data_IF_721381123859
#
_entry.id   IF_721381123859
#
_cell.length_a   1.000
_cell.length_b   1.000
_cell.length_c   1.000
_cell.angle_alpha   90.00
_cell.angle_beta   90.00
_cell.angle_gamma   90.00
#
_symmetry.space_group_name_H-M   'P 1'
#
loop_
_entity.id
_entity.type
_entity.pdbx_description
1 polymer ?
#
# COMPACT_ATOMS: atom_id res chain seq x y z
N UNK A 1 4.23 22.89 16.69
CA UNK A 1 4.17 22.77 15.39
C UNK A 1 4.73 22.64 14.23
N UNK A 2 5.84 22.24 14.54
CA UNK A 2 6.64 21.76 13.88
C UNK A 2 6.40 20.45 13.49
N UNK A 3 6.16 19.89 14.61
CA UNK A 3 5.51 18.08 14.83
C UNK A 3 4.32 17.64 13.72
N UNK A 4 3.41 18.65 14.23
CA UNK A 4 2.11 18.81 13.32
C UNK A 4 2.53 18.97 11.84
N UNK A 5 3.41 20.03 11.31
CA UNK A 5 3.12 19.91 9.88
C UNK A 5 3.78 18.65 9.02
N UNK A 6 4.95 18.27 9.93
CA UNK A 6 5.56 16.76 9.69
C UNK A 6 4.16 15.69 9.07
N UNK A 7 3.45 15.88 10.69
CA UNK A 7 2.06 14.82 10.76
C UNK A 7 1.10 14.67 9.45
N UNK A 8 0.88 15.85 9.47
CA UNK A 8 0.30 16.18 7.78
C UNK A 8 1.12 16.12 6.75
N UNK A 9 2.08 16.48 6.24
CA UNK A 9 2.88 15.59 4.97
C UNK A 9 3.26 14.05 5.15
N UNK A 10 3.42 13.74 6.08
CA UNK A 10 3.72 12.15 6.17
C UNK A 10 1.78 11.47 5.68
N UNK A 11 1.25 12.14 5.95
CA UNK A 11 -0.24 11.19 5.67
C UNK A 11 -0.72 11.82 4.77
N UNK A 12 -0.29 12.66 3.86
CA UNK A 12 -0.60 13.23 2.48
C UNK A 12 0.86 12.68 1.80
N UNK A 13 1.63 12.02 2.05
CA UNK A 13 2.42 11.63 1.25
C UNK A 13 2.30 9.85 0.92
N UNK A 14 1.58 9.41 2.41
CA UNK A 14 0.95 8.07 2.26
C UNK A 14 0.01 7.42 1.30
N UNK A 15 -0.81 8.79 1.44
CA UNK A 15 -2.32 8.72 0.97
C UNK A 15 -1.63 8.59 -0.65
N UNK A 16 -0.93 9.99 -1.16
CA UNK A 16 -0.64 10.03 -2.17
C UNK A 16 -0.04 8.63 -2.62
N UNK A 17 0.87 7.64 -2.46
CA UNK A 17 1.12 6.47 -3.06
C UNK A 17 0.33 5.33 -2.76
N UNK A 18 -0.90 5.63 -1.99
CA UNK A 18 -1.78 4.37 -1.92
C UNK A 18 -2.81 4.77 -3.00
N UNK A 19 -3.30 5.79 -3.11
CA UNK A 19 -4.26 6.31 -4.50
C UNK A 19 -3.47 5.85 -5.44
N UNK A 20 -2.36 6.56 -6.06
CA UNK A 20 -1.48 5.87 -7.22
C UNK A 20 -1.08 4.85 -7.14
N UNK A 21 -1.16 4.29 -6.43
CA UNK A 21 -0.82 2.63 -6.55
C UNK A 21 -1.92 1.93 -7.28
N UNK A 22 -3.30 2.07 -6.31
CA UNK A 22 -4.62 1.84 -6.53
C UNK A 22 -4.90 2.14 -7.92
N UNK A 23 -4.58 3.64 -8.29
CA UNK A 23 -4.98 4.00 -9.40
C UNK A 23 -4.20 3.55 -10.89
N UNK A 24 -2.81 3.16 -10.51
CA UNK A 24 -2.13 2.04 -11.67
C UNK A 24 -2.72 0.88 -11.69
N UNK A 25 -2.91 -0.12 -10.72
CA UNK A 25 -3.58 -1.35 -11.05
C UNK A 25 -4.75 -1.31 -11.65
N UNK A 26 -6.14 -0.30 -11.08
CA UNK A 26 -6.88 -0.39 -11.93
C UNK A 26 -7.19 0.20 -13.32
N UNK A 27 -6.46 1.43 -13.72
CA UNK A 27 -6.59 2.44 -14.78
C UNK A 27 -4.82 2.40 -15.55
N UNK A 28 -3.99 2.68 -15.41
CA UNK A 28 -2.92 2.62 -16.06
C UNK A 28 -2.21 1.74 -16.41
N UNK A 29 -1.90 0.93 -15.52
CA UNK A 29 -1.13 -0.25 -15.93
C UNK A 29 -1.55 -1.81 -15.33
N UNK A 30 -3.08 -2.44 -15.27
CA UNK A 30 -3.91 -3.10 -14.93
C UNK A 30 -3.35 -4.60 -15.70
N UNK A 31 -2.75 -4.80 -16.68
CA UNK A 31 -2.04 -5.84 -17.59
C UNK A 31 -0.88 -6.08 -17.06
N UNK A 32 0.13 -5.37 -16.49
CA UNK A 32 1.39 -5.61 -15.56
C UNK A 32 1.07 -6.37 -14.27
N UNK A 33 -0.40 -5.94 -13.44
CA UNK A 33 -0.84 -6.77 -12.59
C UNK A 33 -0.88 -8.51 -12.96
N UNK A 34 -1.90 -8.36 -13.88
CA UNK A 34 -2.28 -9.51 -14.48
C UNK A 34 -0.96 -10.29 -15.05
N UNK A 35 -0.01 -9.87 -15.37
CA UNK A 35 0.93 -10.90 -16.29
C UNK A 35 1.96 -11.34 -14.93
N UNK A 36 1.75 -10.37 -13.65
CA UNK A 36 2.85 -10.84 -12.89
C UNK A 36 1.69 -12.22 -11.98
N UNK A 37 0.48 -11.77 -12.13
CA UNK A 37 -0.36 -13.01 -11.42
C UNK A 37 -0.75 -14.43 -12.21
N UNK A 38 -0.02 -14.12 -13.96
CA UNK A 38 -0.24 -15.22 -14.54
C UNK A 38 1.02 -15.87 -14.47
N UNK A 39 2.08 -15.54 -14.19
CA UNK A 39 3.41 -16.17 -13.48
C UNK A 39 3.41 -17.13 -12.59
N UNK A 40 2.17 -17.14 -11.89
CA UNK A 40 2.12 -18.10 -10.80
C UNK A 40 0.83 -18.93 -11.07
N UNK A 41 0.02 -18.83 -12.35
CA UNK A 41 -0.85 -19.48 -12.86
C UNK A 41 -2.18 -18.90 -12.15
N UNK A 42 -1.78 -17.76 -12.02
CA UNK A 42 -3.41 -17.01 -11.02
C UNK A 42 -4.24 -16.05 -12.38
N UNK A 43 -5.27 -16.91 -12.53
CA UNK A 43 -5.81 -16.53 -13.80
C UNK A 43 -7.45 -16.33 -13.89
N UNK A 44 -7.96 -15.46 -14.44
CA UNK A 44 -9.37 -15.17 -14.52
C UNK A 44 -10.25 -14.51 -13.30
N UNK A 45 -11.21 -15.00 -12.89
CA UNK A 45 -11.93 -14.19 -11.66
C UNK A 45 -10.80 -13.62 -10.37
N UNK A 46 -9.99 -15.03 -10.00
CA UNK A 46 -9.33 -14.86 -9.07
C UNK A 46 -8.28 -13.76 -9.27
N UNK A 47 -7.46 -13.48 -10.30
CA UNK A 47 -6.43 -12.57 -11.24
C UNK A 47 -7.31 -10.76 -10.79
N UNK A 48 -8.75 -10.54 -11.21
CA UNK A 48 -9.66 -9.36 -11.41
C UNK A 48 -9.93 -9.03 -9.78
N UNK A 49 -9.97 -10.09 -9.53
CA UNK A 49 -10.45 -9.99 -7.90
C UNK A 49 -9.28 -9.34 -7.07
N UNK A 50 -8.21 -9.77 -7.19
CA UNK A 50 -6.50 -9.41 -7.04
C UNK A 50 -6.01 -8.06 -7.79
N UNK A 51 -6.43 -7.42 -8.53
CA UNK A 51 -6.31 -6.80 -9.83
C UNK A 51 -6.90 -5.54 -8.79
N UNK A 52 -7.97 -5.66 -9.45
CA UNK A 52 -8.88 -4.23 -9.15
C UNK A 52 -9.71 -4.62 -7.85
N UNK A 53 -9.96 -5.36 -6.96
CA UNK A 53 -9.86 -5.77 -5.64
C UNK A 53 -8.92 -4.67 -5.08
N UNK A 54 -7.65 -5.14 -4.87
CA UNK A 54 -6.45 -4.49 -4.86
C UNK A 54 -6.32 -3.81 -4.92
N UNK A 55 -6.28 -3.15 -6.07
CA UNK A 55 -5.81 -1.43 -6.41
C UNK A 55 -7.34 -0.62 -5.82
N UNK A 56 -8.64 -0.94 -5.57
CA UNK A 56 -9.92 0.01 -5.13
C UNK A 56 -9.16 -0.14 -3.43
N UNK A 57 -8.97 -1.39 -2.60
CA UNK A 57 -8.63 -1.56 -1.25
C UNK A 57 -7.42 0.01 -1.01
N UNK A 58 -6.32 0.19 -2.10
CA UNK A 58 -5.54 0.65 -1.95
C UNK A 58 -5.99 2.26 -1.81
N UNK A 59 -6.49 2.50 -2.96
CA UNK A 59 -7.90 3.97 -3.03
C UNK A 59 -8.62 4.56 -2.04
N UNK A 60 -9.07 3.51 -1.15
CA UNK A 60 -9.93 3.53 0.15
C UNK A 60 -9.10 3.72 0.89
N UNK A 61 -7.78 3.15 1.27
CA UNK A 61 -7.05 3.08 2.55
C UNK A 61 -6.50 4.80 2.72
N UNK A 62 -5.90 5.34 1.05
CA UNK A 62 -5.43 6.32 1.10
C UNK A 62 -6.17 7.88 1.51
N UNK A 63 -7.86 7.44 0.46
CA UNK A 63 -9.02 8.54 0.97
C UNK A 63 -9.01 7.97 2.74
N UNK A 64 -9.06 7.04 2.76
CA UNK A 64 -9.35 7.23 4.59
C UNK A 64 -7.89 7.98 5.28
N UNK A 65 -6.90 7.76 4.82
CA UNK A 65 -6.12 8.24 5.43
C UNK A 65 -6.21 9.94 5.85
N UNK A 66 -6.27 10.48 3.90
CA UNK A 66 -6.99 11.95 4.06
C UNK A 66 -7.76 12.68 5.38
N UNK A 67 -8.82 11.64 5.55
CA UNK A 67 -10.15 12.02 6.41
C UNK A 67 -9.09 12.34 8.11
N UNK A 68 -8.18 11.70 8.49
CA UNK A 68 -7.34 11.99 9.83
C UNK A 68 -8.81 11.08 10.77
N UNK A 69 -9.35 10.38 10.22
CA UNK A 69 -10.21 9.93 11.21
C UNK A 69 -10.37 8.16 11.54
N UNK A 70 -10.19 7.94 12.85
CA UNK A 70 -9.77 6.90 13.41
C UNK A 70 -8.49 6.10 12.66
N UNK A 71 -7.03 7.30 12.78
CA UNK A 71 -5.89 7.26 11.94
C UNK A 71 -5.29 5.83 12.44
N UNK A 72 -5.53 5.36 13.72
CA UNK A 72 -4.62 4.05 14.58
C UNK A 72 -5.28 2.87 13.28
N UNK A 73 -6.06 2.62 13.35
CA UNK A 73 -6.69 1.56 12.54
C UNK A 73 -6.75 1.25 11.32
N UNK A 74 -6.72 2.47 10.67
CA UNK A 74 -6.51 2.88 8.87
C UNK A 74 -4.77 2.57 8.84
N UNK A 75 -3.71 2.37 10.11
CA UNK A 75 -2.33 2.70 9.53
C UNK A 75 -2.08 0.82 10.15
N UNK A 76 -2.58 0.23 10.87
CA UNK A 76 -3.00 -1.30 11.26
C UNK A 76 -3.41 -1.68 10.42
N UNK A 77 -4.28 -1.58 9.45
CA UNK A 77 -5.03 -2.06 7.63
C UNK A 77 -4.07 -1.75 6.82
N UNK A 78 -3.07 -0.23 6.89
CA UNK A 78 -2.02 -0.62 6.01
C UNK A 78 -0.82 -1.36 6.12
N UNK A 79 -0.62 -1.56 7.50
CA UNK A 79 0.65 -2.76 7.42
C UNK A 79 0.20 -3.81 7.07
N UNK A 80 -1.56 -4.30 7.17
CA UNK A 80 -1.60 -5.72 7.02
C UNK A 80 -1.23 -5.87 5.84
N UNK A 81 -2.11 -4.70 4.83
CA UNK A 81 -2.10 -4.74 3.18
C UNK A 81 -0.95 -5.24 2.66
N UNK A 82 0.37 -4.33 3.19
CA UNK A 82 1.60 -4.32 2.89
C UNK A 82 2.14 -5.88 3.00
N UNK A 83 2.19 -6.59 3.83
CA UNK A 83 2.36 -7.52 4.21
C UNK A 83 1.71 -8.62 3.23
N UNK A 84 0.71 -8.39 3.22
CA UNK A 84 -0.34 -9.26 2.28
C UNK A 84 0.49 -9.43 1.24
N UNK A 85 0.62 -8.41 0.56
CA UNK A 85 0.97 -8.09 -0.80
C UNK A 85 2.30 -8.15 -0.93
N UNK A 86 3.43 -8.19 -0.06
CA UNK A 86 4.81 -8.58 -0.15
C UNK A 86 5.02 -9.75 0.26
N UNK A 87 3.80 -10.79 0.96
CA UNK A 87 3.92 -12.25 1.00
C UNK A 87 3.58 -12.96 -0.42
N UNK A 88 2.74 -12.60 -0.95
CA UNK A 88 1.98 -12.84 -2.52
C UNK A 88 3.18 -12.38 -3.11
N UNK A 89 3.76 -11.61 -3.50
CA UNK A 89 5.05 -10.94 -4.42
C UNK A 89 6.15 -11.88 -4.02
N UNK A 90 6.39 -12.26 -2.54
CA UNK A 90 7.44 -12.97 -2.49
C UNK A 90 7.28 -14.75 -3.03
N UNK A 91 5.79 -15.22 -3.32
CA UNK A 91 5.49 -16.77 -3.45
C UNK A 91 5.53 -16.54 -4.97
N UNK A 92 4.65 -15.29 -5.63
CA UNK A 92 4.94 -15.53 -6.85
C UNK A 92 6.50 -15.61 -7.35
N UNK A 93 7.16 -14.73 -6.81
CA UNK A 93 8.51 -14.43 -7.62
C UNK A 93 9.46 -13.88 -6.60
N UNK A 94 10.31 -14.60 -5.96
CA UNK A 94 11.24 -13.90 -4.83
C UNK A 94 12.39 -12.92 -5.15
N UNK A 95 12.70 -12.82 -6.69
CA UNK A 95 13.14 -11.85 -6.78
C UNK A 95 12.90 -10.14 -6.55
N UNK A 96 12.10 -10.07 -6.97
CA UNK A 96 11.08 -9.07 -6.65
C UNK A 96 11.96 -7.63 -5.39
N UNK A 97 12.42 -8.89 -4.45
CA UNK A 97 13.09 -8.24 -3.46
C UNK A 97 14.72 -7.67 -3.57
N UNK A 98 15.20 -7.72 -5.19
CA UNK A 98 16.33 -7.49 -5.57
C UNK A 98 16.43 -7.09 -6.89
N UNK A 99 14.97 -6.70 -7.19
CA UNK A 99 14.69 -5.57 -8.17
C UNK A 99 14.91 -4.72 -8.12
N UNK A 100 15.57 -4.18 -9.92
CA UNK A 100 16.04 -2.56 -9.51
C UNK A 100 14.57 -1.37 -9.23
N UNK A 101 13.52 -1.63 -9.17
CA UNK A 101 12.85 -0.85 -8.97
C UNK A 101 12.54 -0.99 -7.46
N UNK A 102 12.64 -2.20 -6.78
CA UNK A 102 12.42 -2.29 -5.16
C UNK A 102 11.13 -2.42 -5.00
N UNK A 103 10.13 -3.25 -5.69
CA UNK A 103 8.86 -3.08 -4.97
C UNK A 103 8.48 -3.46 -3.67
N UNK A 104 9.00 -4.70 -3.45
CA UNK A 104 9.20 -4.85 -2.04
C UNK A 104 9.46 -3.99 -1.06
N UNK A 105 11.21 -3.98 -1.66
CA UNK A 105 12.31 -3.01 -0.43
C UNK A 105 11.47 -1.41 0.24
N UNK A 106 11.18 -0.81 -0.85
CA UNK A 106 10.09 -0.13 -0.72
C UNK A 106 9.21 0.36 0.36
N UNK A 107 8.43 -0.81 0.38
CA UNK A 107 7.51 -1.19 1.80
C UNK A 107 7.99 -0.96 3.32
N UNK A 108 9.82 -1.12 3.58
CA UNK A 108 10.22 -1.28 4.53
C UNK A 108 10.21 0.48 5.27
N UNK A 109 10.85 1.36 4.66
CA UNK A 109 10.93 2.83 4.39
C UNK A 109 9.05 3.23 4.74
N UNK A 110 8.12 2.40 4.00
CA UNK A 110 6.50 3.08 4.35
C UNK A 110 6.35 2.87 5.36
N UNK A 111 6.45 1.53 5.74
CA UNK A 111 5.98 0.91 7.40
C UNK A 111 6.14 1.74 7.88
N UNK A 112 7.88 1.90 8.30
CA UNK A 112 8.09 2.74 9.64
C UNK A 112 7.85 3.84 9.36
N UNK A 113 7.41 4.82 8.30
CA UNK A 113 6.66 6.29 8.13
C UNK A 113 5.33 5.78 8.76
N UNK A 114 4.32 4.96 8.33
CA UNK A 114 3.31 4.47 8.79
C UNK A 114 3.19 4.45 10.30
N UNK A 115 3.96 3.88 11.18
CA UNK A 115 4.46 2.74 12.32
C UNK A 115 4.76 4.32 13.19
N UNK A 116 5.36 6.12 12.58
CA UNK A 116 5.59 6.96 13.10
C UNK A 116 4.01 7.97 13.03
N UNK A 117 3.43 7.47 11.90
CA UNK A 117 2.00 8.59 12.02
C UNK A 117 1.14 7.48 12.91
N UNK A 118 1.29 6.00 13.69
CA UNK A 118 0.50 5.86 14.34
C UNK A 118 0.93 5.68 15.65
N UNK A 119 2.45 6.42 15.97
CA UNK A 119 2.67 7.02 17.21
C UNK A 119 2.12 8.39 17.55
N UNK A 120 2.77 8.90 16.92
CA UNK A 120 2.37 10.46 16.92
C UNK A 120 0.84 10.42 16.94
N UNK A 121 -0.13 10.09 16.67
CA UNK A 121 -1.60 9.99 16.78
C UNK A 121 -1.64 9.25 18.40
N UNK A 122 -1.03 8.08 18.80
CA UNK A 122 -0.98 7.91 20.39
C UNK A 122 -1.05 8.86 21.44
N UNK A 123 -0.12 9.41 20.72
CA UNK A 123 0.33 10.67 21.90
C UNK A 123 -0.56 12.15 22.17
N UNK A 124 -1.77 11.61 20.92
CA UNK A 124 -2.78 13.01 21.27
C UNK A 124 -3.69 12.88 21.56
N UNK A 125 -3.81 11.49 22.33
CA UNK A 125 -5.34 11.42 23.73
C UNK A 125 -4.72 11.30 24.54
#
# INVERSE_FOLDING_TARGET
MKTHKLYCYACYSLAFIWIFTGLTSVFFAPEIGFDILASANIEGTLADVAVYGGGILDVCLGVWLLTQRYTKLCCMLQCGVIVIYSLLLTWIDASFWLHPFGPVTKNVPIVVLILWVYDVQHESH
#
